data_IF_175240452920
#
_entry.id   IF_175240452920
#
_cell.length_a   1.000
_cell.length_b   1.000
_cell.length_c   1.000
_cell.angle_alpha   90.00
_cell.angle_beta   90.00
_cell.angle_gamma   90.00
#
_symmetry.space_group_name_H-M   'P 1'
#
loop_
_entity.id
_entity.type
_entity.pdbx_description
1 polymer ?
#
# COMPACT_ATOMS: atom_id res chain seq x y z
N UNK A 1 2.75 13.51 -16.24
CA UNK A 1 2.65 12.38 -15.59
C UNK A 1 2.12 12.69 -14.25
N UNK A 2 2.15 13.52 -13.27
CA UNK A 2 2.10 13.74 -12.28
C UNK A 2 0.44 13.68 -11.75
N UNK A 3 -0.26 14.10 -12.80
CA UNK A 3 -1.95 14.23 -12.90
C UNK A 3 -2.58 12.43 -12.60
N UNK A 4 -1.61 11.63 -13.56
CA UNK A 4 -2.42 10.22 -13.61
C UNK A 4 -1.91 9.70 -12.27
N UNK A 5 -0.56 10.05 -11.87
CA UNK A 5 -0.70 8.86 -10.48
C UNK A 5 -1.52 9.63 -9.61
N UNK A 6 -1.68 10.81 -9.28
CA UNK A 6 -2.62 11.42 -8.43
C UNK A 6 -4.45 10.25 -8.79
N UNK A 7 -4.36 10.68 -10.11
CA UNK A 7 -5.74 9.87 -10.23
C UNK A 7 -5.57 8.43 -9.73
N UNK A 8 -4.70 7.54 -10.15
CA UNK A 8 -4.93 6.19 -9.60
C UNK A 8 -4.77 6.04 -8.54
N UNK A 9 -4.26 6.95 -7.32
CA UNK A 9 -4.37 6.87 -6.11
C UNK A 9 -5.63 6.99 -5.61
N UNK A 10 -6.37 7.98 -6.16
CA UNK A 10 -7.53 8.32 -5.58
C UNK A 10 -8.83 6.95 -6.44
N UNK A 11 -8.49 6.51 -7.21
CA UNK A 11 -9.23 5.74 -8.02
C UNK A 11 -9.21 4.56 -6.59
N UNK A 12 -7.91 4.19 -6.48
CA UNK A 12 -7.55 3.01 -5.63
C UNK A 12 -8.41 3.59 -4.04
N UNK A 13 -8.93 4.57 -3.90
CA UNK A 13 -9.54 4.71 -2.50
C UNK A 13 -8.79 5.54 -1.34
N UNK A 14 -7.41 5.55 -1.93
CA UNK A 14 -6.30 6.41 -0.74
C UNK A 14 -6.68 7.73 -1.13
N UNK A 15 -6.66 8.09 0.15
CA UNK A 15 -6.91 10.16 0.97
C UNK A 15 -5.65 10.57 1.00
N UNK A 16 -4.95 10.04 1.99
CA UNK A 16 -3.44 9.86 2.37
C UNK A 16 -2.25 9.46 1.42
N UNK A 17 -1.62 10.02 0.47
CA UNK A 17 -0.60 9.47 -0.66
C UNK A 17 0.35 9.75 0.48
N UNK A 18 1.08 11.03 1.00
CA UNK A 18 1.86 10.96 1.19
C UNK A 18 2.18 11.39 2.89
N UNK A 19 1.12 11.10 3.19
CA UNK A 19 1.47 10.99 4.96
C UNK A 19 1.11 9.21 5.74
N UNK A 20 2.36 9.38 6.57
CA UNK A 20 2.23 7.89 7.86
C UNK A 20 0.80 7.50 8.52
N UNK A 21 0.20 6.49 8.06
CA UNK A 21 -0.78 6.40 9.57
C UNK A 21 -0.83 6.51 10.82
N UNK A 22 0.76 5.51 10.81
CA UNK A 22 1.58 5.24 12.54
C UNK A 22 2.15 6.33 12.39
N UNK A 23 2.63 6.92 13.80
CA UNK A 23 3.38 7.89 14.18
C UNK A 23 4.13 8.70 13.17
N UNK A 24 5.31 9.55 13.43
CA UNK A 24 5.95 10.41 12.51
C UNK A 24 7.68 10.57 12.62
N UNK A 25 8.24 11.80 11.87
CA UNK A 25 9.52 11.81 12.17
C UNK A 25 9.91 12.12 13.66
N UNK A 26 9.45 12.22 14.14
CA UNK A 26 9.28 13.01 15.58
C UNK A 26 8.74 12.11 16.78
N UNK A 27 7.97 10.89 16.45
CA UNK A 27 7.37 9.95 17.19
C UNK A 27 7.54 9.17 16.34
N UNK A 28 7.99 7.99 16.13
CA UNK A 28 8.15 6.53 15.34
C UNK A 28 6.54 5.91 16.05
N UNK A 29 6.36 4.74 15.15
CA UNK A 29 5.54 4.08 14.76
C UNK A 29 6.19 3.52 16.21
N UNK A 30 5.18 2.54 17.68
CA UNK A 30 5.82 2.00 18.23
C UNK A 30 6.34 2.32 19.36
N UNK A 31 6.69 3.88 19.59
CA UNK A 31 7.01 4.58 20.40
C UNK A 31 6.04 5.09 21.20
N UNK A 32 6.57 5.29 22.46
CA UNK A 32 5.01 6.00 23.78
C UNK A 32 5.01 7.45 23.18
N UNK A 33 3.24 8.07 22.88
CA UNK A 33 2.70 9.21 22.31
C UNK A 33 2.53 8.73 20.89
N UNK A 34 3.05 7.48 20.16
CA UNK A 34 2.46 7.36 18.61
C UNK A 34 1.07 7.45 18.76
N UNK A 35 1.05 7.93 17.60
CA UNK A 35 -0.65 8.18 17.04
C UNK A 35 -0.65 6.89 15.88
N UNK A 36 -1.99 6.54 15.82
CA UNK A 36 -2.37 5.92 14.54
C UNK A 36 -3.72 6.03 13.96
N UNK A 37 -3.56 6.38 12.41
CA UNK A 37 -4.82 7.62 11.67
C UNK A 37 -5.99 6.00 11.93
N UNK A 38 -7.35 6.63 11.96
CA UNK A 38 -8.52 6.26 12.16
C UNK A 38 -8.55 5.18 11.40
N UNK A 39 -8.83 5.27 9.52
CA UNK A 39 -8.93 4.34 8.85
C UNK A 39 -7.73 4.09 8.22
N UNK A 40 -6.51 2.96 8.37
CA UNK A 40 -5.10 2.66 7.54
C UNK A 40 -5.71 2.52 6.43
N UNK A 41 -6.71 1.87 5.56
CA UNK A 41 -7.15 1.42 4.31
C UNK A 41 -7.10 2.62 3.40
N UNK A 42 -7.31 4.13 3.92
CA UNK A 42 -7.14 5.36 3.42
C UNK A 42 -5.89 5.53 2.77
N UNK A 43 -4.96 4.87 3.84
CA UNK A 43 -3.25 5.83 3.49
C UNK A 43 -2.45 4.93 2.93
N UNK A 44 -1.36 5.37 2.13
CA UNK A 44 -0.34 4.19 1.21
C UNK A 44 0.56 4.11 2.59
N UNK A 45 0.68 4.47 2.96
CA UNK A 45 1.86 3.93 3.83
C UNK A 45 1.65 4.31 5.27
N UNK A 46 1.71 3.06 5.99
CA UNK A 46 1.54 2.60 7.28
C UNK A 46 2.58 3.60 8.60
N UNK A 47 3.89 3.80 7.99
CA UNK A 47 4.99 4.41 8.83
C UNK A 47 5.64 5.49 8.87
N UNK A 48 5.66 5.56 7.47
CA UNK A 48 6.37 5.88 6.84
C UNK A 48 7.75 5.26 5.87
N UNK A 49 7.91 4.11 5.80
CA UNK A 49 8.73 2.96 5.94
C UNK A 49 8.10 2.03 4.51
N UNK A 50 6.70 1.64 5.82
CA UNK A 50 6.20 0.41 5.38
C UNK A 50 4.81 0.52 4.42
N UNK A 51 4.21 0.37 3.16
CA UNK A 51 3.51 -0.18 3.05
C UNK A 51 1.72 -0.42 4.34
N UNK A 52 0.99 0.34 3.64
CA UNK A 52 -0.50 -0.46 4.25
C UNK A 52 -1.02 -1.43 3.93
N UNK A 53 -1.84 -2.94 5.04
CA UNK A 53 -2.68 -3.51 3.94
C UNK A 53 -2.96 -3.66 2.72
N UNK A 54 -3.58 -2.59 2.91
CA UNK A 54 -4.23 -1.97 1.70
C UNK A 54 -3.49 -2.01 0.29
N UNK A 55 -2.27 -1.21 0.51
CA UNK A 55 -1.39 -1.00 -0.62
C UNK A 55 -0.56 -2.64 -0.74
N UNK A 56 0.06 -3.61 0.04
CA UNK A 56 0.66 -5.00 -0.33
C UNK A 56 -0.53 -5.64 -0.98
N UNK A 57 -1.63 -5.67 -0.25
CA UNK A 57 -3.13 -6.06 -1.45
C UNK A 57 -3.06 -5.77 -2.74
N UNK A 58 -2.78 -4.66 -3.03
CA UNK A 58 -2.79 -4.01 -4.68
C UNK A 58 -1.76 -4.60 -5.21
N UNK A 59 -0.15 -4.76 -4.40
CA UNK A 59 0.73 -4.92 -5.36
C UNK A 59 0.71 -6.36 -5.40
N UNK A 60 0.70 -7.31 -4.26
CA UNK A 60 0.03 -8.87 -4.19
C UNK A 60 -0.58 -8.93 -5.66
N UNK A 61 -1.91 -8.70 -5.59
CA UNK A 61 -2.73 -8.75 -6.62
C UNK A 61 -2.37 -8.10 -8.29
N UNK A 62 -1.74 -7.28 -8.11
CA UNK A 62 -0.66 -6.86 -9.49
C UNK A 62 0.57 -7.93 -9.77
N UNK A 63 1.04 -8.49 -8.45
CA UNK A 63 2.32 -9.70 -9.39
C UNK A 63 1.73 -11.03 -9.27
N UNK A 64 0.74 -10.94 -8.63
CA UNK A 64 -0.19 -12.62 -8.53
C UNK A 64 -1.19 -12.73 -10.03
N UNK A 65 -2.07 -11.81 -10.19
CA UNK A 65 -2.36 -11.36 -11.30
C UNK A 65 -2.62 -11.04 -12.61
N UNK A 66 -1.33 -9.89 -12.44
CA UNK A 66 -1.17 -8.67 -13.41
C UNK A 66 0.19 -9.46 -13.82
N UNK A 67 0.00 -8.26 -15.46
CA UNK A 67 1.25 -8.31 -16.06
C UNK A 67 2.95 -7.91 -15.31
N UNK A 68 2.63 -8.00 -13.48
CA UNK A 68 3.92 -7.54 -13.06
C UNK A 68 4.76 -8.65 -12.67
N UNK A 69 4.52 -9.96 -13.10
CA UNK A 69 5.68 -11.06 -12.63
C UNK A 69 5.84 -11.99 -14.02
N UNK A 70 6.98 -13.00 -14.07
CA UNK A 70 6.94 -13.79 -15.03
C UNK A 70 7.54 -14.74 -14.44
N UNK A 71 6.47 -16.01 -15.16
CA UNK A 71 5.39 -16.07 -15.93
C UNK A 71 4.06 -15.18 -15.87
N UNK A 72 3.46 -14.55 -16.73
CA UNK A 72 2.33 -13.58 -16.47
C UNK A 72 0.74 -14.66 -17.08
N UNK A 73 0.20 -15.09 -16.11
CA UNK A 73 0.05 -14.56 -14.71
C UNK A 73 0.66 -15.22 -13.47
N UNK A 74 0.95 -14.88 -12.97
CA UNK A 74 2.08 -15.95 -11.49
C UNK A 74 1.06 -17.12 -10.87
N UNK A 75 0.23 -16.27 -10.94
CA UNK A 75 -0.76 -17.67 -9.91
C UNK A 75 -1.33 -18.90 -10.76
N UNK A 76 -0.96 -18.89 -12.37
CA UNK A 76 -1.18 -19.70 -12.88
C UNK A 76 0.25 -20.61 -13.37
N UNK A 77 1.14 -20.70 -12.51
CA UNK A 77 2.34 -21.27 -12.35
C UNK A 77 2.61 -22.37 -11.89
N UNK A 78 2.18 -22.31 -10.84
CA UNK A 78 2.12 -23.65 -9.57
C UNK A 78 0.76 -24.50 -10.27
N UNK A 79 0.90 -25.64 -10.49
CA UNK A 79 0.01 -26.72 -10.50
C UNK A 79 -1.19 -26.63 -9.41
N UNK A 80 -2.31 -26.77 -9.32
CA UNK A 80 -3.55 -26.56 -8.62
C UNK A 80 -2.83 -27.73 -7.25
N UNK A 81 -2.74 -27.64 -5.76
CA UNK A 81 -2.85 -28.58 -4.93
C UNK A 81 -4.30 -29.23 -4.67
#
# INVERSE_FOLDING_TARGET
>A
PIHTHRHAVLYAGFTNALGSCCGNQSVPCGKAGCTVCEDPSTYVSWDGTHPTEAVYKLIADGVLHGPHASPVPLAKTCPPT
#
